data_IF_989932538327
#
_entry.id   IF_989932538327
#
_cell.length_a   1.000
_cell.length_b   1.000
_cell.length_c   1.000
_cell.angle_alpha   90.00
_cell.angle_beta   90.00
_cell.angle_gamma   90.00
#
_symmetry.space_group_name_H-M   'P 1'
#
loop_
_entity.id
_entity.type
_entity.pdbx_description
1 polymer ?
#
# COMPACT_ATOMS: atom_id res chain seq x y z
N UNK A 1 -16.06 -18.91 -9.72
CA UNK A 1 -15.62 -18.12 -10.80
C UNK A 1 -16.49 -16.93 -11.27
N UNK A 2 -17.75 -17.11 -12.22
CA UNK A 2 -18.77 -16.65 -12.19
C UNK A 2 -19.59 -15.61 -11.03
N UNK A 3 -19.75 -16.20 -9.49
CA UNK A 3 -20.08 -15.34 -8.82
C UNK A 3 -19.35 -14.31 -8.22
N UNK A 4 -18.19 -14.32 -8.23
CA UNK A 4 -17.18 -13.06 -7.71
C UNK A 4 -17.16 -11.98 -9.06
N UNK A 5 -17.01 -12.83 -10.58
CA UNK A 5 -17.24 -12.29 -11.07
C UNK A 5 -18.78 -11.19 -11.38
N UNK A 6 -19.76 -11.46 -11.28
CA UNK A 6 -20.99 -11.07 -10.76
C UNK A 6 -21.28 -9.86 -10.01
N UNK A 7 -20.44 -10.47 -8.85
CA UNK A 7 -20.10 -9.59 -7.60
C UNK A 7 -19.32 -8.10 -7.95
N UNK A 8 -18.19 -8.06 -9.12
CA UNK A 8 -17.38 -7.43 -9.54
C UNK A 8 -18.21 -6.05 -10.30
N UNK A 9 -19.00 -6.62 -11.16
CA UNK A 9 -19.85 -6.07 -12.61
C UNK A 9 -20.91 -5.21 -11.57
N UNK A 10 -21.67 -6.28 -10.47
CA UNK A 10 -22.66 -5.01 -9.34
C UNK A 10 -22.18 -3.95 -8.81
N UNK A 11 -20.71 -4.52 -8.07
CA UNK A 11 -20.35 -2.82 -7.72
C UNK A 11 -19.68 -1.97 -8.76
N UNK A 12 -19.20 -2.57 -9.74
CA UNK A 12 -18.26 -1.50 -10.94
C UNK A 12 -19.53 -0.80 -11.43
N UNK A 13 -20.73 -1.73 -12.29
CA UNK A 13 -21.74 -0.77 -12.70
C UNK A 13 -22.45 0.62 -11.81
N UNK A 14 -22.88 0.01 -10.11
CA UNK A 14 -23.24 1.11 -9.48
C UNK A 14 -21.94 2.17 -9.13
N UNK A 15 -21.06 2.30 -8.76
CA UNK A 15 -19.98 3.12 -9.07
C UNK A 15 -20.38 4.21 -10.38
N UNK A 16 -20.29 3.41 -11.62
CA UNK A 16 -20.29 4.32 -12.81
C UNK A 16 -21.59 5.20 -12.92
N UNK A 17 -22.93 4.48 -12.05
CA UNK A 17 -24.16 5.09 -12.27
C UNK A 17 -23.88 6.17 -11.22
N UNK A 18 -23.54 5.99 -9.98
CA UNK A 18 -23.68 6.77 -8.81
C UNK A 18 -22.92 7.48 -8.28
N UNK A 19 -21.53 7.14 -8.76
CA UNK A 19 -20.07 7.85 -8.08
C UNK A 19 -19.33 8.23 -9.02
N UNK A 20 -19.08 7.79 -10.10
CA UNK A 20 -18.31 8.63 -11.32
C UNK A 20 -18.63 9.88 -11.14
N UNK A 21 -17.84 10.90 -11.59
CA UNK A 21 -16.24 10.35 -11.38
C UNK A 21 -15.76 10.65 -10.27
N UNK A 22 -16.59 10.69 -8.98
CA UNK A 22 -15.57 11.05 -8.01
C UNK A 22 -14.86 9.48 -7.35
N UNK A 23 -13.94 9.65 -6.03
CA UNK A 23 -13.29 8.78 -5.99
C UNK A 23 -13.71 7.18 -5.58
N UNK A 24 -14.76 7.11 -4.84
CA UNK A 24 -15.55 5.99 -3.96
C UNK A 24 -16.86 6.34 -4.15
N UNK A 25 -17.62 4.93 -4.27
CA UNK A 25 -19.01 5.28 -4.03
C UNK A 25 -19.33 4.46 -2.28
N UNK A 26 -20.50 5.81 -2.09
CA UNK A 26 -21.01 5.14 -0.85
C UNK A 26 -22.04 4.45 -1.05
N UNK A 27 -22.00 3.21 -0.59
CA UNK A 27 -23.36 2.23 -1.45
C UNK A 27 -24.96 2.32 -0.76
N UNK A 28 -24.53 2.60 0.57
CA UNK A 28 -25.78 3.05 1.91
C UNK A 28 -26.53 4.25 1.06
N UNK A 29 -26.18 5.41 0.68
CA UNK A 29 -26.28 6.52 0.53
C UNK A 29 -26.57 7.06 -1.61
N UNK A 30 -25.66 5.98 -1.85
CA UNK A 30 -25.59 6.26 -3.71
C UNK A 30 -25.62 7.12 -3.83
N UNK A 31 -23.91 7.69 -3.59
CA UNK A 31 -23.99 9.17 -3.82
C UNK A 31 -21.91 8.94 -3.77
N UNK A 32 -20.98 9.68 -4.31
CA UNK A 32 -19.67 9.68 -4.36
C UNK A 32 -19.31 10.30 -3.61
N UNK A 33 -18.00 10.04 -3.36
CA UNK A 33 -17.47 11.07 -2.52
C UNK A 33 -15.76 11.24 -2.77
N UNK A 34 -15.07 12.26 -2.33
CA UNK A 34 -13.85 12.27 -2.40
C UNK A 34 -12.87 12.03 -1.79
N UNK A 35 -11.97 11.15 -1.43
CA UNK A 35 -10.89 10.78 -0.57
C UNK A 35 -9.62 11.44 -0.90
N UNK A 36 -9.27 11.04 -1.88
CA UNK A 36 -8.07 10.96 -2.28
C UNK A 36 -7.30 12.15 -3.16
N UNK A 37 -8.17 12.50 -3.41
CA UNK A 37 -7.97 13.66 -4.26
C UNK A 37 -8.60 14.38 -5.43
N UNK A 38 -9.84 13.41 -5.88
CA UNK A 38 -10.60 13.76 -7.08
C UNK A 38 -10.21 12.58 -8.36
N UNK A 39 -9.63 11.69 -8.49
CA UNK A 39 -8.71 11.34 -9.65
C UNK A 39 -9.48 10.06 -9.83
N UNK A 40 -10.49 9.79 -10.01
CA UNK A 40 -11.85 8.69 -10.17
C UNK A 40 -10.85 7.42 -9.83
N UNK A 41 -10.55 7.12 -8.54
CA UNK A 41 -9.47 6.52 -7.95
C UNK A 41 -9.92 4.49 -8.07
N UNK A 42 -11.70 4.63 -7.64
CA UNK A 42 -12.23 3.67 -7.77
C UNK A 42 -11.98 3.26 -9.09
N UNK A 43 -12.11 3.55 -10.47
CA UNK A 43 -12.01 3.51 -11.56
C UNK A 43 -10.32 3.15 -12.34
N UNK A 44 -9.64 3.78 -11.57
CA UNK A 44 -7.88 3.43 -11.84
C UNK A 44 -7.34 2.22 -11.13
N UNK A 45 -7.73 2.17 -9.72
CA UNK A 45 -8.12 0.64 -9.26
C UNK A 45 -8.82 -0.60 -9.31
N UNK A 46 -9.88 -0.18 -10.44
CA UNK A 46 -10.35 -1.33 -11.16
C UNK A 46 -9.61 -1.75 -12.47
N UNK A 47 -9.28 -1.50 -13.03
CA UNK A 47 -8.25 -1.09 -14.37
C UNK A 47 -7.77 -2.79 -14.69
N UNK A 48 -6.78 -3.30 -14.19
CA UNK A 48 -6.04 -4.29 -13.97
C UNK A 48 -7.45 -5.57 -14.00
N UNK A 49 -8.47 -5.12 -12.69
CA UNK A 49 -9.05 -6.26 -12.31
C UNK A 49 -10.14 -6.60 -13.86
N UNK A 50 -10.59 -5.48 -14.38
CA UNK A 50 -11.42 -5.42 -15.79
C UNK A 50 -11.08 -6.41 -16.32
N UNK A 51 -9.16 -6.54 -16.96
CA UNK A 51 -8.55 -7.49 -17.95
C UNK A 51 -8.52 -8.66 -17.32
N UNK A 52 -8.31 -8.93 -15.62
CA UNK A 52 -8.12 -10.02 -15.27
C UNK A 52 -9.56 -10.98 -15.95
N UNK A 53 -10.85 -10.30 -15.58
CA UNK A 53 -11.94 -11.16 -15.68
C UNK A 53 -11.94 -11.11 -17.11
N UNK A 54 -10.98 -10.18 -17.96
CA UNK A 54 -11.40 -10.96 -19.65
C UNK A 54 -12.42 -9.60 -19.94
N UNK A 55 -12.45 -8.33 -19.57
CA UNK A 55 -13.92 -7.19 -20.03
C UNK A 55 -12.87 -6.50 -21.02
N UNK A 56 -12.10 -6.55 -21.79
CA UNK A 56 -10.86 -5.95 -22.81
C UNK A 56 -11.70 -4.93 -23.28
N UNK A 57 -13.05 -4.52 -23.68
CA UNK A 57 -13.56 -3.57 -24.06
C UNK A 57 -14.09 -2.59 -22.82
N UNK A 58 -14.07 -2.27 -21.62
CA UNK A 58 -14.28 -1.63 -20.61
C UNK A 58 -13.14 -1.44 -20.37
N UNK A 59 -11.88 -1.94 -20.18
CA UNK A 59 -10.73 -1.61 -19.62
C UNK A 59 -10.13 -0.69 -20.89
N UNK A 60 -10.47 -0.96 -22.40
CA UNK A 60 -9.89 0.00 -23.25
C UNK A 60 -11.09 1.49 -23.03
N UNK A 61 -12.19 1.20 -22.60
CA UNK A 61 -12.77 2.57 -22.54
C UNK A 61 -12.30 3.81 -21.06
N UNK A 62 -11.79 2.65 -20.42
CA UNK A 62 -11.48 3.42 -19.49
C UNK A 62 -10.16 4.00 -19.41
N UNK A 63 -9.40 2.99 -20.18
CA UNK A 63 -8.00 3.91 -20.50
C UNK A 63 -8.43 5.21 -21.33
N UNK A 64 -9.21 5.24 -21.93
CA UNK A 64 -9.59 6.48 -22.72
C UNK A 64 -10.28 7.55 -21.66
N UNK A 65 -11.21 7.15 -20.86
CA UNK A 65 -11.87 8.06 -19.66
C UNK A 65 -10.90 8.96 -19.26
N UNK A 66 -9.71 8.24 -18.42
CA UNK A 66 -8.90 8.36 -17.38
C UNK A 66 -7.97 9.35 -18.24
N UNK A 67 -7.46 9.56 -19.59
CA UNK A 67 -6.69 10.18 -20.49
C UNK A 67 -7.58 11.05 -20.69
N UNK A 68 -8.66 11.49 -21.03
CA UNK A 68 -9.46 12.78 -20.86
C UNK A 68 -10.04 13.37 -19.81
N UNK A 69 -9.94 13.01 -18.54
CA UNK A 69 -10.62 13.22 -17.16
C UNK A 69 -9.88 13.46 -15.89
N UNK A 70 -8.33 12.71 -16.02
CA UNK A 70 -7.46 12.96 -14.78
C UNK A 70 -6.81 14.30 -15.36
N UNK A 71 -6.59 15.01 -14.09
CA UNK A 71 -5.60 16.38 -14.15
C UNK A 71 -4.92 16.05 -12.97
N UNK A 72 -3.45 16.40 -12.28
CA UNK A 72 -2.77 16.12 -11.40
C UNK A 72 -2.20 17.60 -11.10
N UNK A 73 -2.56 18.31 -12.01
CA UNK A 73 -2.27 20.22 -11.71
C UNK A 73 -3.67 20.64 -11.05
N UNK A 74 -3.98 20.42 -9.48
CA UNK A 74 -4.93 20.34 -8.82
C UNK A 74 -4.73 20.78 -7.44
N UNK A 75 -5.20 21.99 -7.21
CA UNK A 75 -5.36 22.15 -5.86
C UNK A 75 -5.64 21.57 -4.62
N UNK A 76 -5.26 20.40 -4.65
CA UNK A 76 -5.86 19.18 -3.73
C UNK A 76 -4.51 18.72 -2.71
N UNK A 77 -4.96 18.87 -1.34
CA UNK A 77 -3.94 18.14 -0.43
C UNK A 77 -4.48 16.16 -0.95
N UNK A 78 -3.31 15.53 -0.98
CA UNK A 78 -3.73 13.82 -1.02
C UNK A 78 -2.64 13.17 -0.55
N UNK A 79 -2.87 12.14 0.06
CA UNK A 79 -2.11 11.28 0.70
C UNK A 79 -0.83 10.66 -0.42
N UNK A 80 0.39 11.07 0.66
CA UNK A 80 1.53 11.03 -0.61
C UNK A 80 1.57 9.00 -0.58
N UNK A 81 1.14 8.32 0.40
CA UNK A 81 1.43 7.06 0.13
C UNK A 81 0.20 6.23 -0.64
N UNK A 82 -1.41 6.44 -0.28
CA UNK A 82 -2.34 6.45 -0.75
C UNK A 82 -2.16 6.67 -2.41
N UNK A 83 -1.89 7.69 -2.72
CA UNK A 83 -1.73 8.04 -3.91
C UNK A 83 -0.53 7.02 -4.94
N UNK A 84 0.28 6.69 -3.99
CA UNK A 84 1.69 5.71 -4.50
C UNK A 84 0.74 4.43 -5.03
N UNK A 85 0.23 3.67 -4.01
CA UNK A 85 -0.22 2.17 -4.31
C UNK A 85 -1.12 2.46 -4.81
N UNK A 86 -1.96 3.34 -5.02
CA UNK A 86 -3.38 3.37 -5.89
C UNK A 86 -3.21 3.63 -7.82
N UNK A 87 -2.43 5.60 -7.48
CA UNK A 87 -2.48 5.55 -8.65
C UNK A 87 -1.26 5.54 -9.26
N UNK A 88 -0.67 5.93 -9.12
CA UNK A 88 0.98 5.14 -9.66
C UNK A 88 0.62 3.69 -9.91
N UNK A 89 0.67 2.95 -9.12
CA UNK A 89 0.11 1.43 -9.08
C UNK A 89 -0.48 1.15 -10.17
N UNK A 90 -2.14 1.61 -9.83
CA UNK A 90 -3.07 1.44 -10.83
C UNK A 90 -2.55 1.64 -12.25
N UNK A 91 -1.77 2.65 -12.58
CA UNK A 91 -1.90 3.45 -13.63
C UNK A 91 -0.49 2.58 -14.12
N UNK A 92 0.52 2.27 -13.81
CA UNK A 92 1.73 1.42 -14.01
C UNK A 92 1.46 -0.15 -14.42
N UNK A 93 0.31 -0.81 -13.57
CA UNK A 93 0.00 -2.07 -13.75
C UNK A 93 -0.88 -2.51 -15.28
N UNK A 94 -1.56 -1.24 -15.44
CA UNK A 94 -2.51 -0.91 -16.60
C UNK A 94 -1.98 -0.55 -17.76
N UNK A 95 -1.27 0.16 -17.75
CA UNK A 95 0.55 0.21 -18.63
C UNK A 95 1.17 -1.17 -19.29
N UNK A 96 1.49 -1.73 -18.29
CA UNK A 96 1.95 -2.39 -18.71
C UNK A 96 1.50 -3.83 -19.29
N UNK A 97 -0.17 -3.94 -19.06
CA UNK A 97 -1.17 -4.69 -19.40
C UNK A 97 -1.96 -3.99 -20.31
N UNK A 98 -1.50 -3.01 -21.07
CA UNK A 98 -2.31 -2.70 -22.13
C UNK A 98 -2.27 -3.07 -23.34
N UNK A 99 -0.73 -3.31 -23.97
CA UNK A 99 -0.72 -4.71 -24.68
C UNK A 99 -1.42 -5.59 -24.75
N UNK A 100 -1.71 -6.50 -23.58
CA UNK A 100 -2.38 -8.37 -23.57
C UNK A 100 -3.97 -7.02 -23.39
N UNK A 101 -4.07 -6.19 -23.19
CA UNK A 101 -5.67 -5.91 -23.48
C UNK A 101 -5.83 -5.46 -24.68
N UNK A 102 -5.28 -5.42 -25.71
CA UNK A 102 -5.24 -5.26 -27.41
C UNK A 102 -5.29 -3.88 -27.38
N UNK A 103 -4.87 -3.01 -26.40
CA UNK A 103 -5.17 -1.63 -26.61
C UNK A 103 -3.66 -1.18 -27.84
N UNK A 104 -3.74 -0.36 -28.72
CA UNK A 104 -2.95 0.38 -29.70
C UNK A 104 -1.86 0.96 -28.49
N UNK A 105 -0.57 0.04 -28.51
CA UNK A 105 0.25 1.10 -27.70
C UNK A 105 1.55 1.89 -28.32
N UNK A 106 1.93 2.62 -28.28
CA UNK A 106 2.75 3.64 -29.08
C UNK A 106 4.15 2.48 -28.99
N UNK A 107 5.18 3.12 -30.31
CA UNK A 107 6.12 2.36 -30.84
C UNK A 107 6.88 2.17 -29.85
N UNK A 108 7.16 2.77 -28.38
CA UNK A 108 8.19 2.69 -27.50
C UNK A 108 7.82 2.06 -26.60
N UNK A 109 6.43 1.47 -26.91
CA UNK A 109 6.22 0.69 -25.12
C UNK A 109 7.08 -0.60 -24.56
N UNK A 110 7.65 -1.02 -23.90
CA UNK A 110 6.64 -0.32 -22.60
C UNK A 110 7.73 1.10 -22.24
N UNK A 111 8.65 1.66 -22.69
CA UNK A 111 9.30 2.51 -22.02
C UNK A 111 8.78 3.92 -22.81
N UNK A 112 7.38 3.66 -23.34
CA UNK A 112 6.53 4.97 -23.87
C UNK A 112 5.07 4.81 -23.65
N UNK A 113 4.09 5.35 -22.92
CA UNK A 113 2.39 5.34 -23.46
C UNK A 113 2.02 6.45 -22.45
N UNK A 114 0.80 6.59 -22.68
CA UNK A 114 -0.24 7.66 -21.96
C UNK A 114 0.12 7.46 -20.83
N UNK A 115 -0.33 6.16 -20.46
CA UNK A 115 -0.85 6.00 -18.97
C UNK A 115 0.52 5.43 -18.28
N UNK A 116 1.37 5.53 -19.06
CA UNK A 116 2.97 5.75 -18.20
C UNK A 116 3.44 6.76 -17.68
N UNK A 117 3.28 7.98 -18.84
CA UNK A 117 3.21 9.41 -18.38
C UNK A 117 2.17 10.33 -17.67
N UNK A 118 0.75 9.83 -17.04
CA UNK A 118 -0.18 9.80 -15.96
C UNK A 118 0.84 9.37 -15.05
N UNK A 119 1.33 7.89 -14.53
CA UNK A 119 2.07 7.39 -13.61
C UNK A 119 3.06 8.05 -13.03
N UNK A 120 3.98 8.54 -14.35
CA UNK A 120 4.99 9.75 -13.94
C UNK A 120 4.54 11.08 -13.43
N UNK A 121 3.58 11.59 -13.88
CA UNK A 121 3.38 12.99 -13.38
C UNK A 121 2.60 12.64 -12.46
N UNK A 122 1.35 11.75 -11.94
CA UNK A 122 1.44 11.61 -10.18
C UNK A 122 2.63 11.65 -9.36
N UNK A 123 3.38 10.72 -9.46
CA UNK A 123 4.53 10.08 -9.20
C UNK A 123 5.24 11.74 -8.52
N UNK A 124 6.12 12.54 -9.81
CA UNK A 124 6.39 13.89 -9.73
C UNK A 124 5.93 14.61 -8.45
N UNK A 125 4.43 14.62 -8.43
CA UNK A 125 3.78 15.54 -7.37
C UNK A 125 4.12 15.10 -6.20
N UNK A 126 4.46 13.87 -6.43
CA UNK A 126 5.15 13.27 -4.84
C UNK A 126 6.16 13.42 -4.03
N UNK A 127 7.11 13.99 -5.46
CA UNK A 127 8.51 13.88 -4.97
C UNK A 127 8.97 14.98 -3.78
N UNK A 128 8.03 16.24 -4.00
CA UNK A 128 8.27 17.57 -2.70
C UNK A 128 8.40 16.67 -1.68
N UNK A 129 6.98 15.97 -1.06
CA UNK A 129 7.44 15.48 0.37
C UNK A 129 8.43 14.41 0.77
N UNK A 130 9.47 14.08 -0.24
CA UNK A 130 10.93 13.33 0.00
C UNK A 130 11.87 14.59 0.76
N UNK A 131 11.23 15.80 0.13
CA UNK A 131 12.13 16.44 0.73
C UNK A 131 12.88 16.94 2.15
N UNK A 132 13.31 16.10 2.63
CA UNK A 132 13.19 16.09 4.34
C UNK A 132 15.04 15.74 4.92
N UNK A 133 15.54 16.42 5.82
CA UNK A 133 16.86 15.88 6.07
C UNK A 133 16.72 14.31 6.42
N UNK A 134 16.11 13.91 6.56
CA UNK A 134 16.20 12.25 6.39
C UNK A 134 15.75 11.70 5.06
N UNK A 135 15.47 12.22 4.06
CA UNK A 135 14.90 11.47 2.86
C UNK A 135 13.19 10.52 3.13
N UNK A 136 12.63 10.89 4.53
CA UNK A 136 11.46 9.95 4.64
C UNK A 136 10.16 10.75 4.17
N UNK A 137 9.47 10.59 3.32
CA UNK A 137 8.39 11.62 2.98
C UNK A 137 7.52 12.16 4.36
N UNK A 138 6.62 13.41 3.91
CA UNK A 138 5.85 13.24 4.84
C UNK A 138 4.31 12.45 4.14
N UNK A 139 3.46 12.67 5.47
CA UNK A 139 2.24 12.22 4.81
C UNK A 139 1.31 12.28 4.03
N UNK A 140 1.29 14.05 3.66
CA UNK A 140 1.00 14.67 2.61
C UNK A 140 0.91 15.72 2.12
N UNK A 141 1.11 15.71 0.53
CA UNK A 141 1.44 16.79 -0.09
C UNK A 141 0.16 17.35 -0.91
N UNK A 142 0.74 18.43 -1.45
CA UNK A 142 -0.41 19.40 -2.08
C UNK A 142 -0.14 19.34 -3.18
N UNK A 143 -1.11 19.03 -4.57
CA UNK A 143 -0.72 18.50 -6.12
C UNK A 143 -0.18 19.66 -6.81
N UNK A 144 -0.37 21.17 -6.93
CA UNK A 144 -0.24 21.86 -7.11
C UNK A 144 0.91 22.77 -6.59
N UNK A 145 1.15 23.03 -5.35
CA UNK A 145 1.89 23.57 -4.21
C UNK A 145 3.08 23.08 -3.38
N UNK A 146 3.02 21.65 -3.74
CA UNK A 146 3.75 20.62 -2.91
C UNK A 146 3.45 20.59 -1.25
N UNK A 147 4.72 20.21 -0.37
CA UNK A 147 4.05 20.01 0.93
C UNK A 147 3.95 21.56 2.05
N UNK A 148 2.69 21.48 2.60
CA UNK A 148 2.13 22.65 3.22
C UNK A 148 3.27 23.01 4.30
N UNK A 149 3.42 24.22 4.66
CA UNK A 149 4.31 24.80 5.65
C UNK A 149 3.89 24.53 6.90
N UNK A 150 2.35 24.19 7.25
CA UNK A 150 1.78 23.32 8.26
C UNK A 150 1.63 21.60 8.63
N UNK A 151 2.34 21.33 7.86
CA UNK A 151 1.88 19.66 7.41
C UNK A 151 2.51 19.32 8.74
N UNK A 152 2.27 17.88 9.62
CA UNK A 152 2.67 17.25 10.45
C UNK A 152 4.18 16.55 10.00
N UNK A 153 5.59 16.44 10.68
CA UNK A 153 6.36 15.82 10.40
C UNK A 153 6.22 14.08 10.69
N UNK A 154 5.09 14.02 11.24
CA UNK A 154 5.38 12.26 11.76
C UNK A 154 4.40 11.83 11.00
N UNK A 155 4.92 10.77 10.45
CA UNK A 155 4.05 10.03 9.80
C UNK A 155 4.28 8.24 9.93
N UNK A 156 3.41 7.37 9.16
CA UNK A 156 4.26 5.84 9.80
C UNK A 156 5.00 5.09 9.17
N UNK A 157 5.56 4.03 9.18
CA UNK A 157 6.53 3.32 9.12
C UNK A 157 6.09 2.99 7.45
N UNK A 158 4.97 2.33 7.24
CA UNK A 158 4.27 1.97 5.82
C UNK A 158 4.17 3.18 4.90
N UNK A 159 3.78 4.34 5.27
CA UNK A 159 3.90 5.40 4.86
C UNK A 159 5.15 6.38 4.33
N UNK A 160 6.25 5.87 5.05
CA UNK A 160 7.93 6.21 4.60
C UNK A 160 8.34 4.66 3.45
N UNK A 161 8.10 3.38 4.03
CA UNK A 161 8.57 2.15 3.16
C UNK A 161 8.12 1.94 1.89
N UNK A 162 6.53 2.11 1.70
CA UNK A 162 5.80 1.68 0.38
C UNK A 162 5.87 2.24 -0.94
N UNK A 163 6.80 2.69 -1.35
CA UNK A 163 7.56 3.15 -2.82
C UNK A 163 8.09 1.88 -3.58
N UNK A 164 8.99 1.69 -3.34
CA UNK A 164 10.15 0.89 -3.74
C UNK A 164 9.46 0.25 -5.33
N UNK A 165 8.49 -0.69 -5.21
CA UNK A 165 8.31 -1.43 -6.05
C UNK A 165 7.67 -0.40 -7.27
N UNK A 166 6.63 0.65 -7.06
CA UNK A 166 5.98 1.80 -7.99
C UNK A 166 7.01 2.44 -8.49
N UNK A 167 8.15 2.95 -7.74
CA UNK A 167 9.09 4.14 -7.95
C UNK A 167 10.43 3.13 -8.93
N UNK A 168 10.80 2.31 -8.74
CA UNK A 168 11.73 1.59 -9.02
C UNK A 168 11.23 1.16 -10.38
N UNK A 169 9.87 0.66 -10.89
CA UNK A 169 9.42 0.15 -12.12
C UNK A 169 9.11 1.32 -13.08
N UNK A 170 8.71 2.76 -12.06
CA UNK A 170 8.80 4.04 -13.28
C UNK A 170 10.36 4.36 -13.43
N UNK A 171 11.30 4.39 -12.35
CA UNK A 171 12.23 4.98 -13.01
C UNK A 171 12.56 3.97 -14.17
N UNK A 172 12.63 2.72 -13.58
CA UNK A 172 13.24 1.69 -15.11
C UNK A 172 12.54 2.20 -16.24
N UNK A 173 10.92 2.42 -16.30
CA UNK A 173 10.38 2.81 -17.88
C UNK A 173 10.56 3.93 -18.14
N UNK A 174 11.04 5.05 -17.37
CA UNK A 174 11.24 6.07 -17.89
C UNK A 174 12.44 6.65 -17.63
N UNK A 175 13.61 5.83 -17.40
CA UNK A 175 14.76 6.38 -17.17
C UNK A 175 15.17 7.32 -16.30
N UNK A 176 14.61 8.09 -15.80
CA UNK A 176 14.23 8.93 -14.67
C UNK A 176 14.96 7.90 -13.23
N UNK A 177 15.99 8.26 -12.78
CA UNK A 177 16.52 7.81 -11.71
C UNK A 177 15.84 8.43 -10.49
N UNK A 178 15.29 9.42 -10.42
CA UNK A 178 15.23 10.11 -9.11
C UNK A 178 14.03 9.71 -8.32
N UNK A 179 13.37 8.56 -8.77
CA UNK A 179 11.56 8.01 -8.13
C UNK A 179 12.40 6.78 -7.35
N UNK A 180 13.81 6.34 -8.12
CA UNK A 180 13.99 4.96 -7.17
C UNK A 180 14.92 5.29 -6.04
N UNK A 181 15.72 6.34 -6.20
CA UNK A 181 16.63 7.08 -5.28
C UNK A 181 15.93 7.03 -4.10
N UNK A 182 14.49 7.99 -4.08
CA UNK A 182 14.12 8.86 -2.82
C UNK A 182 13.81 7.45 -2.18
N UNK A 183 13.17 6.34 -2.99
CA UNK A 183 12.64 5.40 -2.08
C UNK A 183 13.54 4.73 -1.50
N UNK A 184 14.67 4.44 -1.95
CA UNK A 184 15.90 3.55 -1.60
C UNK A 184 16.26 4.51 -0.34
N UNK A 185 16.31 6.04 -0.62
CA UNK A 185 16.61 6.28 0.38
C UNK A 185 15.98 6.64 1.75
N UNK A 186 15.02 6.79 1.44
CA UNK A 186 13.72 6.44 2.55
C UNK A 186 13.72 4.85 3.20
N UNK A 187 13.69 4.21 2.63
CA UNK A 187 13.72 2.53 3.01
C UNK A 187 15.55 2.49 4.11
N UNK A 188 16.15 3.03 3.65
CA UNK A 188 17.48 2.79 4.49
C UNK A 188 17.67 3.74 5.49
N UNK A 189 16.52 4.85 5.73
CA UNK A 189 16.49 5.52 6.86
C UNK A 189 15.89 5.56 7.77
N UNK A 190 15.01 4.48 7.48
CA UNK A 190 14.11 3.69 8.35
C UNK A 190 14.77 2.58 9.19
N UNK A 191 15.39 1.71 8.17
CA UNK A 191 17.00 1.13 8.32
C UNK A 191 17.63 1.51 9.31
N UNK A 192 18.25 2.18 9.43
CA UNK A 192 18.92 3.10 10.39
C UNK A 192 18.04 3.31 11.80
N UNK A 193 17.39 3.43 11.57
CA UNK A 193 16.50 4.01 13.10
C UNK A 193 15.58 2.91 13.30
N UNK A 194 16.23 1.77 13.46
CA UNK A 194 15.55 -0.10 14.24
C UNK A 194 16.09 0.67 15.59
N UNK A 195 15.55 0.19 16.47
CA UNK A 195 15.82 0.04 17.56
C UNK A 195 16.81 -0.90 18.02
N UNK A 196 18.03 -1.13 19.29
CA UNK A 196 18.60 -2.09 19.20
C UNK A 196 18.35 -3.50 19.23
N UNK A 197 17.44 -3.92 19.36
CA UNK A 197 16.48 -5.11 19.04
C UNK A 197 16.02 -5.31 18.08
N UNK A 198 16.13 -4.14 16.71
CA UNK A 198 15.82 -4.74 15.41
C UNK A 198 14.58 -4.43 15.25
N UNK A 199 13.44 -4.09 15.65
CA UNK A 199 12.57 -3.62 15.66
C UNK A 199 11.61 -1.70 15.44
N UNK A 200 11.29 -1.97 14.34
CA UNK A 200 10.85 -0.05 14.10
C UNK A 200 9.01 -0.07 14.47
N UNK A 201 9.24 1.68 15.00
CA UNK A 201 7.48 1.76 15.74
C UNK A 201 7.20 1.71 14.77
N UNK A 202 5.51 2.32 15.14
CA UNK A 202 4.55 2.77 14.62
C UNK A 202 4.42 4.18 13.30
N UNK A 203 5.06 4.89 14.45
CA UNK A 203 5.16 6.05 13.47
C UNK A 203 6.33 7.18 14.15
N UNK A 204 7.46 7.77 13.05
CA UNK A 204 8.24 8.52 13.22
C UNK A 204 8.29 10.09 12.79
N UNK A 205 8.92 11.10 13.17
CA UNK A 205 9.05 12.42 12.98
C UNK A 205 9.88 12.33 12.31
N UNK A 206 9.57 12.44 10.44
CA UNK A 206 10.47 12.70 9.47
C UNK A 206 11.59 13.57 9.13
N UNK A 207 11.72 14.45 10.22
CA UNK A 207 12.70 15.52 10.30
C UNK A 207 14.18 15.43 11.36
N UNK A 208 13.18 14.86 12.54
CA UNK A 208 14.24 14.83 13.55
C UNK A 208 14.57 13.20 13.53
N UNK A 209 13.98 12.47 12.84
CA UNK A 209 14.07 10.61 13.03
C UNK A 209 13.78 10.46 14.24
N UNK A 210 13.27 10.70 15.43
CA UNK A 210 13.00 10.54 16.41
C UNK A 210 11.23 9.64 16.91
N UNK A 211 10.97 8.24 16.83
CA UNK A 211 9.58 7.89 17.49
C UNK A 211 8.98 8.49 17.86
N UNK A 212 7.41 8.60 17.51
CA UNK A 212 6.35 9.17 18.26
C UNK A 212 5.32 8.03 18.58
N UNK A 213 5.31 6.80 17.97
CA UNK A 213 4.46 6.04 18.14
C UNK A 213 5.58 5.03 18.30
N UNK A 214 5.82 4.32 19.73
CA UNK A 214 6.98 3.30 19.78
C UNK A 214 6.31 1.59 19.63
N UNK A 215 5.18 1.60 19.31
CA UNK A 215 4.45 -0.02 19.03
C UNK A 215 5.20 -0.64 17.64
N UNK A 216 5.45 -1.86 18.19
CA UNK A 216 5.91 -2.48 17.24
C UNK A 216 5.31 -3.67 16.86
N UNK A 217 4.83 -4.01 15.76
CA UNK A 217 4.16 -5.10 15.04
C UNK A 217 3.88 -5.49 13.20
N UNK A 218 3.29 -6.19 13.28
CA UNK A 218 3.09 -6.58 11.31
C UNK A 218 1.83 -5.63 11.26
N UNK A 219 1.20 -5.04 11.87
CA UNK A 219 -0.21 -4.27 11.70
C UNK A 219 -0.15 -2.93 10.95
N UNK A 220 -0.96 -2.40 10.84
CA UNK A 220 -1.46 -1.41 10.35
C UNK A 220 -0.23 -0.23 10.31
N UNK A 221 -0.29 0.39 9.67
CA UNK A 221 0.91 1.87 10.20
C UNK A 221 2.31 1.31 9.48
N UNK A 222 2.75 -0.47 9.81
CA UNK A 222 4.23 -0.85 9.66
C UNK A 222 3.39 -1.87 8.27
N UNK A 223 3.41 -2.89 8.25
CA UNK A 223 2.52 -3.89 6.99
C UNK A 223 3.50 -3.70 5.87
N UNK A 224 3.05 -2.85 5.22
CA UNK A 224 3.26 -3.04 3.70
C UNK A 224 4.78 -2.64 3.42
N UNK A 225 5.45 -1.92 4.86
CA UNK A 225 7.04 -1.77 4.55
C UNK A 225 7.81 -3.51 4.42
N UNK A 226 7.18 -4.40 5.05
CA UNK A 226 8.07 -5.25 5.20
C UNK A 226 7.65 -5.92 3.77
N UNK A 227 6.76 -6.01 3.27
CA UNK A 227 6.37 -6.76 1.78
C UNK A 227 6.96 -5.95 0.40
N UNK A 228 7.27 -4.85 1.19
CA UNK A 228 8.01 -3.65 -0.11
C UNK A 228 9.47 -4.02 0.16
N UNK A 229 10.16 -4.94 1.22
CA UNK A 229 11.50 -5.48 1.58
C UNK A 229 11.75 -6.10 0.06
N UNK A 230 10.68 -7.12 0.61
CA UNK A 230 10.36 -8.34 -0.07
C UNK A 230 10.24 -8.43 -1.46
N UNK A 231 9.18 -7.90 -2.00
CA UNK A 231 8.58 -7.14 -2.68
C UNK A 231 9.83 -6.71 -4.11
N UNK A 232 10.18 -5.97 -3.26
CA UNK A 232 11.42 -4.91 -4.19
C UNK A 232 12.81 -5.62 -4.48
N UNK A 233 12.83 -6.43 -3.26
CA UNK A 233 14.10 -7.33 -3.51
C UNK A 233 13.78 -8.49 -4.58
N UNK A 234 12.54 -9.35 -4.84
CA UNK A 234 12.29 -9.95 -5.80
C UNK A 234 12.34 -9.57 -7.12
N UNK A 235 11.43 -7.99 -7.30
CA UNK A 235 11.42 -7.74 -8.38
C UNK A 235 12.48 -7.02 -9.34
N UNK A 236 13.70 -6.47 -8.06
CA UNK A 236 15.16 -5.53 -8.20
C UNK A 236 16.31 -6.46 -8.34
N UNK A 237 16.04 -8.09 -8.48
CA UNK A 237 16.57 -9.09 -7.68
C UNK A 237 18.10 -8.79 -6.52
N UNK A 238 17.66 -7.95 -5.76
CA UNK A 238 18.14 -6.96 -4.83
C UNK A 238 18.46 -7.82 -3.46
N UNK A 239 19.70 -7.82 -3.03
CA UNK A 239 20.17 -8.53 -1.85
C UNK A 239 20.27 -7.74 -0.82
N UNK A 240 20.53 -6.57 -0.84
CA UNK A 240 20.20 -5.70 0.24
C UNK A 240 18.65 -5.46 1.07
N UNK A 241 17.54 -5.56 0.25
CA UNK A 241 16.60 -5.69 0.56
C UNK A 241 15.93 -6.60 1.20
N UNK A 242 16.28 -8.02 0.66
CA UNK A 242 16.04 -9.08 1.36
C UNK A 242 16.72 -9.85 2.53
N UNK A 243 18.12 -9.04 2.81
CA UNK A 243 18.78 -9.22 3.45
C UNK A 243 18.07 -8.02 4.62
N UNK A 244 17.60 -6.97 4.38
CA UNK A 244 16.77 -5.73 5.77
C UNK A 244 15.63 -7.38 6.16
N UNK A 245 15.11 -7.49 5.07
CA UNK A 245 13.59 -7.97 5.75
C UNK A 245 13.99 -9.57 6.29
N UNK A 246 14.92 -10.19 6.05
CA UNK A 246 15.04 -11.23 6.94
C UNK A 246 16.00 -11.11 8.34
N UNK A 247 16.65 -9.62 8.72
CA UNK A 247 17.23 -8.99 9.71
C UNK A 247 15.73 -9.20 10.50
N UNK A 248 14.50 -8.18 10.05
CA UNK A 248 13.62 -7.81 10.32
C UNK A 248 12.43 -9.35 10.87
N UNK A 249 12.66 -10.09 9.97
CA UNK A 249 11.62 -11.14 10.10
C UNK A 249 12.10 -12.06 11.31
N UNK A 250 14.27 -12.07 11.81
CA UNK A 250 14.39 -12.83 12.66
C UNK A 250 14.00 -12.30 14.11
N UNK A 251 14.28 -10.75 14.11
CA UNK A 251 13.56 -9.77 15.44
C UNK A 251 11.99 -9.92 15.89
N UNK A 252 11.13 -10.06 14.96
CA UNK A 252 9.38 -10.57 14.89
C UNK A 252 9.26 -11.50 15.20
N UNK A 253 10.53 -12.54 15.24
CA UNK A 253 10.17 -14.04 15.42
C UNK A 253 10.13 -14.16 17.09
N UNK A 254 11.45 -13.52 17.34
CA UNK A 254 11.81 -13.74 18.43
C UNK A 254 10.76 -12.44 19.62
N UNK A 255 10.29 -11.53 19.00
CA UNK A 255 9.45 -10.78 20.11
C UNK A 255 8.36 -10.24 19.70
N UNK A 256 8.04 -10.84 18.82
CA UNK A 256 6.92 -10.19 18.35
C UNK A 256 5.85 -11.83 18.36
N UNK A 257 6.34 -12.79 18.00
CA UNK A 257 5.78 -14.06 18.00
C UNK A 257 4.92 -14.84 19.22
N UNK A 258 4.17 -15.48 19.48
CA UNK A 258 3.36 -15.83 20.52
C UNK A 258 2.37 -17.11 19.97
N UNK A 259 2.29 -18.08 20.19
CA UNK A 259 1.58 -19.21 20.00
C UNK A 259 1.36 -18.75 18.19
N UNK A 260 1.92 -18.80 17.67
CA UNK A 260 1.50 -18.40 15.72
C UNK A 260 0.55 -16.94 15.68
N UNK A 261 1.09 -16.61 16.86
CA UNK A 261 -0.09 -14.69 16.47
C UNK A 261 1.43 -14.23 16.73
N UNK A 262 1.12 -12.51 15.96
CA UNK A 262 2.40 -11.66 15.99
C UNK A 262 1.75 -10.70 17.03
N UNK A 263 2.03 -10.22 18.36
CA UNK A 263 1.30 -9.88 19.23
C UNK A 263 2.39 -8.33 19.05
N UNK A 264 1.42 -6.95 19.26
CA UNK A 264 2.23 -5.63 19.46
C UNK A 264 2.98 -5.56 20.44
N UNK A 265 4.41 -5.06 20.26
CA UNK A 265 5.58 -4.91 21.51
C UNK A 265 6.07 -3.48 21.41
N UNK A 266 6.55 -3.15 22.53
CA UNK A 266 7.57 -1.96 22.50
C UNK A 266 8.70 -2.30 22.11
N UNK A 267 9.31 -1.11 20.87
CA UNK A 267 9.91 -1.50 19.98
C UNK A 267 11.78 -1.79 20.46
N UNK A 268 11.55 -1.12 21.92
CA UNK A 268 13.28 -1.12 22.19
C UNK A 268 12.95 -2.22 23.63
N UNK A 269 12.18 -2.71 24.08
CA UNK A 269 11.99 -3.33 25.01
C UNK A 269 11.47 -4.77 24.69
N UNK A 270 10.70 -5.41 23.05
CA UNK A 270 10.05 -6.68 23.43
C UNK A 270 8.71 -6.52 24.38
N UNK A 271 8.50 -6.09 24.95
CA UNK A 271 7.66 -6.05 25.83
C UNK A 271 5.73 -5.95 25.72
N UNK A 272 5.37 -7.48 25.34
CA UNK A 272 3.71 -6.55 24.60
C UNK A 272 3.04 -5.79 25.18
N UNK A 273 2.59 -4.77 24.28
CA UNK A 273 1.80 -3.68 24.59
C UNK A 273 0.59 -3.81 23.96
N UNK A 274 0.10 -4.52 23.17
CA UNK A 274 -1.41 -4.92 22.69
C UNK A 274 -1.56 -6.33 21.94
N UNK A 275 -2.26 -7.28 22.98
CA UNK A 275 -2.11 -8.45 22.72
C UNK A 275 -3.68 -8.78 21.56
N UNK A 276 -3.33 -8.08 20.71
CA UNK A 276 -4.75 -8.01 19.43
C UNK A 276 -3.94 -8.41 17.97
N UNK A 277 -4.84 -9.06 17.18
CA UNK A 277 -4.76 -9.30 15.94
C UNK A 277 -5.64 -8.22 15.39
N UNK A 278 -4.66 -7.59 14.40
CA UNK A 278 -5.60 -6.68 13.23
C UNK A 278 -6.27 -7.77 12.46
N UNK A 279 -7.22 -7.11 11.52
CA UNK A 279 -7.49 -7.57 10.16
C UNK A 279 -6.22 -7.41 9.30
N UNK A 280 -6.00 -6.43 9.06
CA UNK A 280 -5.03 -5.93 7.91
C UNK A 280 -3.36 -7.25 7.84
N UNK A 281 -3.08 -7.67 9.34
CA UNK A 281 -1.96 -8.76 9.42
C UNK A 281 -2.02 -9.92 8.97
N UNK A 282 -3.20 -9.98 8.32
CA UNK A 282 -3.66 -11.59 7.30
C UNK A 282 -2.49 -10.98 5.90
N UNK A 283 -2.19 -10.26 5.48
CA UNK A 283 -1.50 -10.30 4.83
C UNK A 283 0.55 -11.24 4.80
N UNK A 284 0.15 -11.39 6.30
CA UNK A 284 1.55 -11.98 6.46
C UNK A 284 1.90 -13.25 6.38
N UNK A 285 0.41 -14.41 6.56
CA UNK A 285 0.99 -15.48 5.61
C UNK A 285 1.78 -15.53 4.19
N UNK A 286 0.75 -14.49 3.67
CA UNK A 286 1.52 -14.45 1.93
C UNK A 286 2.82 -13.88 1.68
N UNK A 287 3.21 -13.24 2.86
CA UNK A 287 4.58 -12.45 2.88
C UNK A 287 5.39 -14.02 2.99
N UNK A 288 5.29 -15.03 4.19
CA UNK A 288 6.03 -15.86 4.91
C UNK A 288 6.43 -16.62 3.37
N UNK A 289 4.99 -17.33 3.01
CA UNK A 289 4.92 -18.03 1.67
C UNK A 289 5.91 -17.59 0.37
N UNK A 290 5.93 -16.51 0.19
CA UNK A 290 6.90 -15.72 -1.01
C UNK A 290 8.50 -16.28 -0.45
N UNK A 291 8.48 -16.07 0.70
CA UNK A 291 9.88 -16.23 1.23
C UNK A 291 10.36 -17.84 1.17
N UNK A 292 8.96 -18.69 0.56
CA UNK A 292 9.64 -20.10 1.20
C UNK A 292 9.40 -20.74 2.46
N UNK A 293 8.69 -20.05 3.03
CA UNK A 293 8.67 -20.18 4.89
C UNK A 293 6.68 -20.84 4.99
N UNK A 294 6.29 -21.64 4.55
CA UNK A 294 5.03 -22.21 3.82
C UNK A 294 4.68 -23.08 5.48
N UNK A 295 5.67 -23.62 6.60
CA UNK A 295 5.05 -24.24 7.72
C UNK A 295 4.59 -23.22 8.26
N UNK A 296 5.32 -22.11 8.51
CA UNK A 296 4.79 -20.75 9.45
C UNK A 296 3.84 -20.49 9.04
N UNK A 297 3.59 -19.74 7.62
CA UNK A 297 2.71 -19.04 6.72
C UNK A 297 0.98 -20.42 7.19
N UNK A 298 1.45 -21.19 6.67
CA UNK A 298 0.31 -22.57 7.66
C UNK A 298 -0.41 -22.43 9.00
N UNK A 299 0.15 -22.29 9.63
CA UNK A 299 0.11 -22.16 11.01
C UNK A 299 -0.65 -20.74 11.50
N UNK A 300 0.46 -19.62 10.96
CA UNK A 300 -0.38 -18.23 10.99
C UNK A 300 -1.68 -18.17 10.71
N UNK A 301 -1.93 -18.54 9.35
CA UNK A 301 -3.50 -18.75 8.79
C UNK A 301 -4.06 -19.77 9.11
N UNK A 302 -4.12 -20.58 10.18
CA UNK A 302 -4.91 -21.40 10.83
C UNK A 302 -5.73 -20.56 11.81
N UNK A 303 -4.75 -19.80 12.47
CA UNK A 303 -4.73 -18.83 13.57
C UNK A 303 -6.13 -18.10 12.94
N UNK A 304 -5.99 -17.16 12.14
CA UNK A 304 -6.70 -16.54 11.36
C UNK A 304 -7.93 -16.78 11.08
N UNK A 305 -7.76 -17.57 10.48
CA UNK A 305 -8.83 -18.93 10.04
C UNK A 305 -9.92 -19.07 11.05
N UNK A 306 -9.81 -19.33 11.90
CA UNK A 306 -10.25 -19.55 13.23
C UNK A 306 -11.21 -18.90 13.74
N UNK A 307 -10.43 -17.34 13.45
CA UNK A 307 -11.58 -15.56 13.80
C UNK A 307 -12.16 -15.91 12.89
N UNK A 308 -11.85 -15.57 11.64
CA UNK A 308 -12.87 -16.08 10.54
C UNK A 308 -14.28 -16.57 10.19
N UNK A 309 -13.54 -17.75 10.87
CA UNK A 309 -14.75 -19.03 11.13
C UNK A 309 -15.94 -18.38 12.18
N UNK A 310 -15.21 -17.86 13.36
CA UNK A 310 -16.50 -17.67 14.56
C UNK A 310 -17.06 -16.45 14.05
N UNK A 311 -16.23 -14.97 13.52
CA UNK A 311 -17.66 -14.12 13.18
C UNK A 311 -18.16 -14.03 11.59
N UNK A 312 -17.47 -14.49 10.46
CA UNK A 312 -17.54 -14.51 9.86
C UNK A 312 -16.90 -14.02 8.72
N UNK A 313 -16.05 -13.08 9.31
CA UNK A 313 -15.22 -12.30 8.52
C UNK A 313 -14.09 -12.07 9.83
N UNK A 314 -12.96 -11.57 9.62
CA UNK A 314 -12.13 -10.93 10.46
C UNK A 314 -12.33 -9.53 10.60
N UNK A 315 -12.51 -9.61 12.51
CA UNK A 315 -13.00 -8.17 12.76
C UNK A 315 -11.23 -7.23 12.79
N UNK A 316 -11.80 -6.24 12.61
CA UNK A 316 -10.86 -4.87 12.99
C UNK A 316 -9.72 -5.11 13.84
N UNK A 317 -10.02 -5.33 15.17
CA UNK A 317 -9.37 -5.84 15.88
C UNK A 317 -10.07 -7.03 17.02
N UNK A 318 -9.19 -7.74 16.96
CA UNK A 318 -9.58 -9.28 17.31
C UNK A 318 -8.17 -9.39 18.97
N UNK A 319 -9.13 -9.30 19.93
CA UNK A 319 -8.07 -9.81 21.41
C UNK A 319 -8.18 -11.31 21.91
N UNK A 320 -6.86 -11.68 21.78
CA UNK A 320 -6.45 -12.70 21.46
C UNK A 320 -6.60 -13.39 22.76
N UNK A 321 -5.90 -12.80 23.60
CA UNK A 321 -6.70 -13.39 25.29
C UNK A 321 -7.91 -13.67 25.62
N UNK A 322 -8.71 -12.62 25.09
CA UNK A 322 -10.31 -12.68 25.34
C UNK A 322 -11.23 -13.55 24.60
N UNK A 323 -10.95 -13.72 22.88
CA UNK A 323 -10.93 -14.30 22.11
C UNK A 323 -12.38 -13.93 21.62
N UNK A 324 -12.49 -12.76 21.34
CA UNK A 324 -13.16 -11.94 21.07
C UNK A 324 -13.12 -10.86 20.64
N UNK A 325 -13.77 -10.25 20.07
CA UNK A 325 -13.90 -8.41 19.56
C UNK A 325 -13.71 -7.25 20.11
N UNK A 326 -12.62 -6.62 19.92
CA UNK A 326 -12.67 -5.33 20.62
C UNK A 326 -14.11 -4.22 20.30
N UNK A 327 -14.13 -3.58 21.32
CA UNK A 327 -15.53 -2.79 21.63
C UNK A 327 -14.83 -1.71 20.34
N UNK A 328 -16.16 -1.40 19.67
CA UNK A 328 -15.77 0.02 18.57
C UNK A 328 -15.09 -0.70 17.35
N UNK A 329 -14.62 -1.83 17.44
CA UNK A 329 -13.08 -2.08 16.35
C UNK A 329 -13.95 -3.66 16.04
N UNK A 330 -15.31 -3.64 15.78
CA UNK A 330 -15.93 -5.36 15.22
C UNK A 330 -16.22 -5.15 13.81
N UNK A 331 -16.16 -4.52 13.34
CA UNK A 331 -16.77 -4.25 11.98
C UNK A 331 -15.34 -4.74 11.29
N UNK A 332 -15.69 -5.64 10.11
CA UNK A 332 -14.70 -5.07 8.86
C UNK A 332 -14.32 -4.18 8.12
N UNK A 333 -13.03 -3.74 7.59
CA UNK A 333 -12.95 -2.23 7.05
C UNK A 333 -13.12 -2.89 5.67
N UNK A 334 -14.28 -2.51 5.37
CA UNK A 334 -14.72 -2.55 3.60
C UNK A 334 -15.65 -1.14 3.44
#
# INVERSE_FOLDING_TARGET
>A
RERVRAMFYHAYEHYLESAFPYDELRPLTCDGQDTWGSFSLTLIDALDTLLILGNVSEFQRVVNVLQEGVDFDVDVNASVFETNIRVVGGLLSAHLLSKKAGVEVEAGWPCSGPLLRMAEEAARKLLPAFQTPTGMPYGTVNLLHGVNPGETPVTCTAGIGTFIVEFATLSHLTGDPVFEDVARKALKALWKNRSDIGLVGNHIDVVTAKWVAQDAGIGAGVDSYFEYLVKGAILLQDKELMSMFLEYNKAIKNYTKFDDWYLWVQMYKGTVSMPVFQSLEAYWPGLQSLIGDVDNAMRTFLNYYTVWKQFGGLPEFYNIPQGYTVDKREGYPL
#
